data_IF_328080990795
#
_entry.id   IF_328080990795
#
_cell.length_a   1.000
_cell.length_b   1.000
_cell.length_c   1.000
_cell.angle_alpha   90.00
_cell.angle_beta   90.00
_cell.angle_gamma   90.00
#
_symmetry.space_group_name_H-M   'P 1'
#
loop_
_entity.id
_entity.type
_entity.pdbx_description
1 polymer ?
#
# COMPACT_ATOMS: atom_id res chain seq x y z
N UNK A 1 -20.71 -14.66 11.99
CA UNK A 1 -20.52 -14.76 11.05
C UNK A 1 -19.23 -15.45 11.06
N UNK A 2 -18.69 -16.44 10.47
CA UNK A 2 -16.99 -17.08 10.52
C UNK A 2 -16.50 -15.72 10.08
N UNK A 3 -15.28 -15.30 10.66
CA UNK A 3 -13.94 -14.55 10.51
C UNK A 3 -13.13 -15.57 9.34
N UNK A 4 -13.00 -14.69 8.28
CA UNK A 4 -12.27 -15.28 6.88
C UNK A 4 -10.91 -16.12 7.76
N UNK A 5 -10.79 -17.23 7.21
CA UNK A 5 -9.41 -17.72 7.77
C UNK A 5 -8.28 -16.67 6.82
N UNK A 6 -6.92 -16.84 8.03
CA UNK A 6 -5.68 -15.77 8.09
C UNK A 6 -4.76 -17.24 7.22
N UNK A 7 -3.97 -16.10 6.69
CA UNK A 7 -2.59 -17.33 6.22
C UNK A 7 -1.73 -16.13 6.11
N UNK A 8 -0.68 -17.25 6.38
CA UNK A 8 0.78 -16.34 6.51
C UNK A 8 1.81 -16.12 5.39
N UNK A 9 2.22 -15.28 4.66
CA UNK A 9 2.90 -15.57 3.42
C UNK A 9 4.52 -16.19 3.92
N UNK A 10 5.30 -16.78 3.09
CA UNK A 10 6.49 -17.04 3.21
C UNK A 10 7.19 -15.11 3.59
N UNK A 11 8.94 -15.73 4.14
CA UNK A 11 9.48 -14.12 3.74
C UNK A 11 9.81 -13.89 2.37
N UNK A 12 9.79 -12.27 1.92
CA UNK A 12 10.13 -11.89 0.49
C UNK A 12 10.35 -10.70 0.83
N UNK A 13 11.18 -10.10 -0.47
CA UNK A 13 11.90 -9.45 -0.71
C UNK A 13 10.16 -8.64 -0.34
N UNK A 14 10.50 -7.25 -0.13
CA UNK A 14 9.38 -6.21 -0.35
C UNK A 14 9.57 -5.36 -1.65
N UNK A 15 8.89 -4.76 -2.40
CA UNK A 15 8.40 -4.44 -3.91
C UNK A 15 7.61 -3.50 -3.66
N UNK A 16 7.84 -1.69 -4.12
CA UNK A 16 6.74 -0.99 -3.83
C UNK A 16 6.71 -1.14 -2.65
N UNK A 17 6.73 -1.20 -1.12
CA UNK A 17 5.78 -1.17 -0.21
C UNK A 17 5.27 0.19 -0.17
N UNK A 18 3.55 0.28 0.44
CA UNK A 18 2.55 1.45 0.87
C UNK A 18 1.96 0.64 2.14
N UNK A 19 3.03 0.70 2.94
CA UNK A 19 2.67 -0.38 4.36
C UNK A 19 2.48 0.92 5.25
N UNK A 20 3.02 2.01 5.88
CA UNK A 20 3.02 2.84 6.40
C UNK A 20 1.93 4.00 6.17
N UNK A 21 2.20 4.46 5.01
CA UNK A 21 1.39 5.36 4.28
C UNK A 21 0.62 4.95 3.19
N UNK A 22 -0.54 5.13 3.25
CA UNK A 22 -1.71 4.80 2.05
C UNK A 22 -1.07 5.36 1.17
N UNK A 23 -0.89 4.71 -0.01
CA UNK A 23 -1.05 5.35 -1.81
C UNK A 23 -2.41 6.01 -2.13
N UNK A 24 -2.35 7.31 -2.15
CA UNK A 24 -3.49 7.82 -2.74
C UNK A 24 -3.88 8.76 -4.08
N UNK A 25 -2.46 8.14 -4.96
CA UNK A 25 -2.11 8.57 -5.95
C UNK A 25 -3.23 8.37 -7.38
N UNK A 26 -3.76 7.12 -7.01
CA UNK A 26 -4.97 6.84 -8.33
C UNK A 26 -6.08 6.00 -7.37
N UNK A 27 -6.40 6.17 -5.88
CA UNK A 27 -7.48 5.82 -5.07
C UNK A 27 -7.85 7.00 -3.80
N UNK A 28 -8.35 7.70 -4.01
CA UNK A 28 -8.63 8.81 -3.01
C UNK A 28 -9.09 8.09 -1.79
N UNK A 29 -9.42 6.95 -1.63
CA UNK A 29 -9.52 6.28 -0.52
C UNK A 29 -8.59 6.01 -0.08
N UNK A 30 -7.34 5.56 -0.59
CA UNK A 30 -5.98 4.93 0.15
C UNK A 30 -5.71 3.43 -0.23
N UNK A 31 -4.83 3.34 -0.62
CA UNK A 31 -4.67 1.58 -1.00
C UNK A 31 -3.32 1.67 -0.31
N UNK A 32 -2.98 0.39 1.20
CA UNK A 32 -1.59 0.19 1.41
C UNK A 32 -1.49 -1.19 0.31
N UNK A 33 -0.65 -1.16 -0.04
CA UNK A 33 0.10 -2.56 -0.65
C UNK A 33 1.78 -3.00 -0.82
N UNK A 34 1.72 -3.88 -1.04
CA UNK A 34 3.34 -4.09 -1.51
C UNK A 34 2.98 -5.47 -2.42
N UNK A 35 4.30 -5.32 -3.23
CA UNK A 35 4.57 -6.32 -4.02
C UNK A 35 5.77 -7.34 -2.65
N UNK A 36 5.50 -8.47 -2.98
CA UNK A 36 6.55 -9.50 -2.31
C UNK A 36 6.82 -10.11 -2.94
N UNK A 37 8.30 -10.62 -3.06
CA UNK A 37 9.18 -11.30 -3.86
C UNK A 37 9.32 -12.25 -3.31
N UNK A 38 9.17 -13.93 -3.39
CA UNK A 38 9.52 -14.86 -2.78
C UNK A 38 9.80 -15.63 -3.99
N UNK A 39 11.41 -15.96 -3.39
CA UNK A 39 11.90 -17.35 -3.75
C UNK A 39 10.72 -18.80 -4.50
N UNK A 40 11.37 -19.14 -5.77
CA UNK A 40 10.22 -20.36 -6.29
C UNK A 40 9.63 -21.10 -5.54
N UNK A 41 10.62 -21.69 -4.54
CA UNK A 41 10.56 -22.88 -3.85
C UNK A 41 9.92 -22.64 -2.81
N UNK A 42 9.81 -21.64 -1.67
CA UNK A 42 9.04 -21.05 -0.71
C UNK A 42 7.79 -20.71 -1.63
N UNK A 43 7.46 -20.47 -3.02
CA UNK A 43 6.45 -19.82 -3.21
C UNK A 43 5.16 -21.27 -3.36
N UNK A 44 5.89 -21.94 -3.59
CA UNK A 44 4.91 -23.09 -3.97
C UNK A 44 3.33 -23.20 -3.35
N UNK A 45 3.45 -23.18 -1.91
CA UNK A 45 2.08 -23.91 -1.02
C UNK A 45 1.37 -22.09 -1.41
N UNK A 46 1.91 -21.00 -1.30
CA UNK A 46 1.09 -19.87 -1.34
C UNK A 46 0.40 -19.98 -2.86
N UNK A 47 1.06 -20.02 -4.19
CA UNK A 47 0.37 -20.34 -5.00
C UNK A 47 -0.13 -21.11 -5.57
N UNK A 48 -0.40 -23.07 -4.80
CA UNK A 48 -1.41 -23.92 -4.67
C UNK A 48 -2.48 -23.15 -3.97
N UNK A 49 -2.57 -22.33 -2.91
CA UNK A 49 -3.57 -21.28 -2.13
C UNK A 49 -4.23 -20.68 -2.76
N UNK A 50 -3.79 -20.03 -3.68
CA UNK A 50 -4.02 -18.65 -4.83
C UNK A 50 -5.37 -19.34 -6.28
N UNK A 51 -4.07 -20.32 -6.47
CA UNK A 51 -4.93 -20.98 -7.61
C UNK A 51 -6.21 -21.52 -7.59
N UNK A 52 -6.63 -22.29 -5.98
CA UNK A 52 -7.78 -23.03 -5.70
C UNK A 52 -8.73 -21.80 -5.31
N UNK A 53 -8.25 -20.69 -4.85
CA UNK A 53 -9.27 -19.52 -4.46
C UNK A 53 -9.55 -19.08 -6.10
N UNK A 54 -8.94 -19.08 -6.81
CA UNK A 54 -9.58 -18.59 -8.38
C UNK A 54 -10.71 -19.01 -8.79
N UNK A 55 -9.65 -20.70 -8.71
CA UNK A 55 -10.56 -22.04 -9.36
C UNK A 55 -12.28 -21.72 -8.65
N UNK A 56 -12.29 -21.97 -7.17
CA UNK A 56 -13.33 -21.78 -6.38
C UNK A 56 -14.08 -20.88 -6.60
N UNK A 57 -13.72 -19.40 -6.80
CA UNK A 57 -14.20 -18.10 -7.57
C UNK A 57 -14.69 -18.54 -8.60
N UNK A 58 -14.38 -19.32 -9.70
CA UNK A 58 -15.18 -19.62 -10.93
C UNK A 58 -16.36 -20.38 -10.69
N UNK A 59 -16.29 -21.43 -10.31
CA UNK A 59 -17.44 -22.45 -9.93
C UNK A 59 -18.27 -21.76 -9.39
N UNK A 60 -17.90 -21.01 -8.49
CA UNK A 60 -19.39 -20.23 -7.72
C UNK A 60 -20.29 -19.54 -8.58
N UNK A 61 -19.05 -18.90 -9.58
CA UNK A 61 -19.80 -18.24 -10.37
C UNK A 61 -20.42 -18.93 -11.25
N UNK A 62 -19.79 -20.37 -11.87
CA UNK A 62 -20.46 -20.90 -13.16
C UNK A 62 -21.96 -21.52 -12.58
N UNK A 63 -22.28 -21.87 -10.97
CA UNK A 63 -22.71 -22.81 -10.27
C UNK A 63 -24.22 -21.49 -10.39
N UNK A 64 -23.90 -20.19 -10.33
CA UNK A 64 -24.66 -19.48 -10.32
C UNK A 64 -25.66 -18.85 -12.42
N UNK A 65 -25.09 -20.05 -12.71
CA UNK A 65 -25.99 -19.60 -14.35
C UNK A 65 -25.94 -18.61 -15.25
N UNK A 66 -25.73 -17.82 -14.22
CA UNK A 66 -26.25 -16.39 -15.15
C UNK A 66 -25.61 -15.75 -16.22
N UNK A 67 -24.27 -16.86 -16.80
CA UNK A 67 -23.21 -15.54 -17.35
C UNK A 67 -22.90 -16.53 -18.60
N UNK A 68 -22.93 -15.78 -19.94
CA UNK A 68 -22.13 -16.69 -21.19
C UNK A 68 -20.98 -16.87 -21.68
N UNK A 69 -20.17 -15.61 -20.76
CA UNK A 69 -18.73 -15.64 -21.13
C UNK A 69 -18.20 -15.09 -19.83
N UNK A 70 -17.81 -16.31 -18.85
CA UNK A 70 -16.84 -16.66 -17.81
C UNK A 70 -15.80 -16.67 -17.80
N UNK A 71 -14.61 -16.31 -17.14
CA UNK A 71 -13.09 -15.82 -17.54
C UNK A 71 -13.30 -15.43 -16.07
N UNK A 72 -11.81 -16.30 -15.96
CA UNK A 72 -10.73 -15.93 -14.73
C UNK A 72 -10.15 -14.82 -15.00
N UNK A 73 -9.71 -14.15 -13.78
CA UNK A 73 -9.19 -12.86 -13.76
C UNK A 73 -7.72 -13.26 -13.97
N UNK A 74 -6.79 -11.79 -13.99
CA UNK A 74 -5.39 -11.91 -13.52
C UNK A 74 -4.84 -12.53 -12.19
N UNK A 75 -4.10 -13.01 -12.04
CA UNK A 75 -3.78 -14.07 -10.78
C UNK A 75 -2.89 -12.30 -10.05
N UNK A 76 -3.22 -12.42 -8.77
CA UNK A 76 -2.73 -11.38 -7.83
C UNK A 76 -1.02 -12.23 -7.49
N UNK A 77 -0.45 -12.92 -8.44
CA UNK A 77 0.94 -13.14 -8.32
C UNK A 77 1.64 -12.90 -9.92
N UNK A 78 3.00 -13.14 -9.96
CA UNK A 78 2.94 -13.50 -11.24
C UNK A 78 4.69 -14.05 -11.13
N UNK A 79 5.01 -15.28 -11.74
CA UNK A 79 6.35 -15.55 -12.19
C UNK A 79 7.86 -14.61 -13.10
N UNK A 80 8.84 -14.65 -12.33
CA UNK A 80 9.78 -14.18 -13.14
C UNK A 80 10.79 -14.74 -12.19
N UNK A 81 11.41 -15.57 -13.54
CA UNK A 81 13.24 -16.63 -13.57
C UNK A 81 12.32 -17.43 -12.44
N UNK A 82 12.99 -17.44 -11.26
CA UNK A 82 12.76 -18.48 -10.07
C UNK A 82 12.51 -18.11 -9.06
N UNK A 83 11.57 -16.78 -9.44
CA UNK A 83 11.02 -16.10 -8.30
C UNK A 83 9.27 -16.13 -7.98
N UNK A 84 8.55 -15.95 -7.41
CA UNK A 84 6.99 -15.11 -7.75
C UNK A 84 6.92 -13.69 -7.22
N UNK A 85 6.71 -12.89 -7.51
CA UNK A 85 5.62 -11.66 -6.72
C UNK A 85 4.45 -11.46 -6.66
N UNK A 86 4.26 -11.19 -5.10
CA UNK A 86 2.66 -11.66 -4.99
C UNK A 86 2.57 -9.97 -4.68
N UNK A 87 0.76 -9.73 -4.94
CA UNK A 87 0.57 -8.66 -4.52
C UNK A 87 -0.14 -8.79 -3.59
N UNK A 88 -0.18 -8.10 -2.23
CA UNK A 88 -1.18 -7.98 -1.44
C UNK A 88 -1.67 -6.25 -1.38
N UNK A 89 -3.05 -6.31 -0.78
CA UNK A 89 -3.29 -5.00 -0.73
C UNK A 89 -4.16 -4.68 0.50
N UNK A 90 -4.84 -4.07 1.26
CA UNK A 90 -5.66 -3.26 1.90
C UNK A 90 -6.13 -1.64 1.64
N UNK A 91 -7.67 -1.80 1.53
CA UNK A 91 -8.03 -0.66 1.57
C UNK A 91 -7.50 0.38 2.64
N UNK A 92 -7.61 1.84 2.70
CA UNK A 92 -7.36 2.58 3.67
C UNK A 92 -8.61 2.84 4.45
N UNK A 93 -9.25 3.46 3.44
CA UNK A 93 -10.96 3.78 3.58
C UNK A 93 -11.83 3.29 2.94
N UNK A 94 -13.36 2.93 3.49
CA UNK A 94 -14.44 2.60 2.45
C UNK A 94 -15.33 2.27 3.46
N UNK A 95 -16.68 1.96 3.06
CA UNK A 95 -18.07 1.88 3.46
C UNK A 95 -17.94 -0.11 3.13
N UNK A 96 -18.59 -0.79 4.93
CA UNK A 96 -18.83 -2.15 4.55
C UNK A 96 -20.50 -1.77 3.96
N UNK A 97 -19.84 -3.14 2.78
CA UNK A 97 -20.97 -3.47 2.01
C UNK A 97 -22.49 -3.70 3.16
N UNK A 98 -22.15 -4.45 4.40
CA UNK A 98 -23.32 -4.70 5.12
C UNK A 98 -24.39 -4.03 5.81
N UNK A 99 -22.95 -3.03 6.66
CA UNK A 99 -23.72 -1.76 7.78
C UNK A 99 -23.76 -0.45 6.99
N UNK A 100 -23.23 -0.75 6.04
CA UNK A 100 -23.24 0.52 5.57
C UNK A 100 -22.27 2.09 6.34
N UNK A 101 -21.69 2.13 6.75
CA UNK A 101 -20.90 2.19 7.99
C UNK A 101 -19.74 2.73 7.05
N UNK A 102 -19.18 3.94 7.09
CA UNK A 102 -17.96 4.27 7.16
C UNK A 102 -16.25 3.24 7.84
N UNK A 103 -15.48 2.62 7.47
CA UNK A 103 -14.53 2.34 8.23
C UNK A 103 -12.87 2.65 7.90
N UNK A 104 -12.27 3.00 8.53
CA UNK A 104 -10.64 3.53 8.28
C UNK A 104 -9.94 2.13 9.06
N UNK A 105 -8.47 1.77 8.33
CA UNK A 105 -8.12 0.70 8.77
C UNK A 105 -6.67 1.16 8.24
N UNK A 106 -5.55 0.38 8.34
CA UNK A 106 -3.84 0.60 8.62
C UNK A 106 -3.74 -0.72 8.66
N UNK A 107 -2.28 -1.62 8.32
CA UNK A 107 -1.64 -2.93 8.58
C UNK A 107 -0.95 -2.41 9.98
N UNK A 108 -1.27 -3.36 10.77
CA UNK A 108 -0.56 -3.62 11.96
C UNK A 108 0.98 -3.56 11.44
N UNK A 109 2.43 -3.39 12.00
CA UNK A 109 3.48 -3.38 11.54
C UNK A 109 4.03 -4.06 13.04
N UNK A 110 4.80 -5.12 12.33
CA UNK A 110 5.27 -6.02 13.57
C UNK A 110 7.04 -6.03 13.35
N UNK A 111 8.13 -6.20 14.41
CA UNK A 111 9.65 -6.98 14.05
C UNK A 111 9.61 -8.05 14.28
N UNK A 112 10.44 -8.43 14.07
CA UNK A 112 11.37 -9.97 14.08
C UNK A 112 10.50 -10.58 15.49
N UNK A 113 10.35 -10.11 16.54
CA UNK A 113 9.96 -10.34 17.44
C UNK A 113 8.64 -10.51 17.97
N UNK A 114 8.03 -10.00 17.02
CA UNK A 114 6.72 -9.49 16.96
C UNK A 114 5.81 -8.28 18.06
N UNK A 115 7.09 -7.55 18.45
CA UNK A 115 6.54 -6.75 19.22
C UNK A 115 6.12 -5.31 18.14
N UNK A 116 5.18 -4.40 18.43
CA UNK A 116 4.48 -3.91 17.74
C UNK A 116 5.56 -2.71 17.21
N UNK A 117 5.49 -2.38 15.91
CA UNK A 117 6.31 -0.79 15.40
C UNK A 117 5.90 -0.19 15.34
N UNK A 118 6.38 1.69 15.49
CA UNK A 118 5.98 2.54 15.13
C UNK A 118 5.20 2.72 13.71
N UNK A 119 3.92 3.71 13.87
CA UNK A 119 2.81 2.99 12.63
C UNK A 119 3.79 4.34 11.67
N UNK A 120 4.30 4.92 12.12
CA UNK A 120 5.50 6.38 11.15
C UNK A 120 6.64 5.77 10.56
N UNK A 121 7.01 4.13 11.11
CA UNK A 121 8.12 3.58 10.15
C UNK A 121 8.18 3.71 8.81
N UNK A 122 9.07 3.70 7.98
CA UNK A 122 9.12 3.65 7.02
C UNK A 122 9.46 2.27 6.60
N UNK A 123 8.53 1.66 5.97
CA UNK A 123 9.18 0.13 5.41
C UNK A 123 9.38 0.23 4.34
N UNK A 124 10.82 0.34 3.84
CA UNK A 124 11.44 0.63 1.83
C UNK A 124 11.62 -0.81 1.43
N UNK A 125 11.26 -0.55 0.08
CA UNK A 125 11.83 -1.33 -1.22
C UNK A 125 13.13 -2.05 -0.66
N UNK A 126 13.13 -3.63 -0.56
CA UNK A 126 14.37 -4.21 -0.53
C UNK A 126 13.98 -5.00 1.28
N UNK A 127 13.57 -4.24 1.89
CA UNK A 127 13.07 -4.98 3.43
C UNK A 127 12.73 -6.48 2.72
N UNK A 128 13.24 -7.27 3.89
CA UNK A 128 12.70 -8.85 4.61
C UNK A 128 11.30 -8.93 5.34
N UNK A 129 10.16 -9.11 4.48
CA UNK A 129 9.62 -9.11 5.60
C UNK A 129 8.20 -10.12 5.07
N UNK A 130 6.84 -10.43 6.14
CA UNK A 130 6.03 -11.81 5.35
C UNK A 130 4.80 -10.72 5.77
N UNK A 131 3.68 -11.21 5.23
CA UNK A 131 2.35 -10.80 5.09
C UNK A 131 1.66 -11.83 5.89
N UNK A 132 0.43 -11.44 6.92
CA UNK A 132 -0.84 -11.58 7.10
C UNK A 132 -1.60 -11.12 6.26
N UNK A 133 -2.40 -12.27 5.75
CA UNK A 133 -3.77 -11.91 5.19
C UNK A 133 -4.91 -12.55 4.75
N UNK A 134 -5.87 -12.28 4.12
CA UNK A 134 -6.97 -13.08 3.85
C UNK A 134 -7.34 -13.45 2.41
N UNK A 135 -7.14 -14.33 1.69
CA UNK A 135 -8.09 -14.41 0.10
C UNK A 135 -9.38 -13.79 0.40
N UNK A 136 -9.26 -13.06 -0.70
CA UNK A 136 -10.73 -12.59 -0.79
C UNK A 136 -11.22 -12.74 -2.50
N UNK A 137 -12.16 -14.09 -2.60
CA UNK A 137 -12.84 -14.05 -4.42
C UNK A 137 -13.65 -12.85 -4.36
N UNK A 138 -13.74 -12.67 -5.53
CA UNK A 138 -14.28 -11.91 -6.33
C UNK A 138 -14.72 -11.90 -7.60
N UNK A 139 -16.20 -11.33 -8.50
CA UNK A 139 -16.21 -11.34 -9.98
C UNK A 139 -16.26 -9.84 -10.22
N UNK A 140 -16.03 -9.73 -11.34
CA UNK A 140 -17.06 -8.55 -12.36
C UNK A 140 -16.88 -9.01 -13.66
N UNK A 141 -17.43 -8.60 -14.36
CA UNK A 141 -18.05 -8.78 -15.75
C UNK A 141 -16.69 -8.73 -16.45
N UNK A 142 -16.18 -6.96 -16.39
CA UNK A 142 -15.21 -7.12 -17.38
C UNK A 142 -13.66 -8.05 -16.94
N UNK A 143 -13.13 -8.17 -15.63
CA UNK A 143 -12.14 -9.00 -15.48
C UNK A 143 -12.66 -9.96 -15.34
N UNK A 144 -13.11 -10.79 -14.88
CA UNK A 144 -13.88 -12.32 -14.62
C UNK A 144 -13.75 -12.42 -12.99
N UNK A 145 -13.64 -13.71 -12.92
CA UNK A 145 -13.32 -14.49 -11.55
C UNK A 145 -12.13 -14.36 -11.31
N UNK A 146 -11.92 -13.63 -9.65
CA UNK A 146 -10.21 -13.57 -9.45
C UNK A 146 -10.06 -13.82 -7.97
N UNK A 147 -9.26 -13.48 -7.32
CA UNK A 147 -8.99 -13.53 -5.90
C UNK A 147 -7.55 -12.02 -5.58
N UNK A 148 -8.40 -11.53 -4.19
CA UNK A 148 -7.64 -10.53 -3.77
C UNK A 148 -6.72 -11.01 -2.85
N UNK A 149 -5.26 -10.55 -2.33
CA UNK A 149 -4.57 -10.88 -1.42
C UNK A 149 -4.80 -10.03 -0.16
N UNK A 150 -6.00 -9.99 0.66
CA UNK A 150 -6.28 -8.66 1.20
C UNK A 150 -5.30 -8.63 3.01
N UNK A 151 -4.32 -7.99 2.93
CA UNK A 151 -3.48 -7.65 4.24
C UNK A 151 -4.17 -7.41 5.04
N UNK A 152 -3.52 -7.62 6.05
CA UNK A 152 -4.10 -7.38 7.49
C UNK A 152 -3.04 -6.82 8.18
N UNK A 153 -1.51 -7.80 8.12
CA UNK A 153 -0.17 -7.39 9.13
C UNK A 153 0.84 -7.81 8.35
N UNK A 154 1.90 -6.86 8.59
CA UNK A 154 3.07 -7.48 8.35
C UNK A 154 4.14 -7.35 9.44
N UNK A 155 4.94 -8.63 9.27
CA UNK A 155 5.99 -8.60 10.14
C UNK A 155 7.43 -8.64 9.17
N UNK A 156 8.26 -7.47 9.84
CA UNK A 156 9.52 -7.66 8.84
C UNK A 156 10.59 -7.66 10.09
N UNK A 157 11.45 -8.50 8.76
CA UNK A 157 12.60 -9.43 9.65
C UNK A 157 13.58 -8.66 9.24
N UNK A 158 14.38 -8.04 8.16
CA UNK A 158 15.05 -7.07 8.36
C UNK A 158 14.46 -5.79 7.22
N UNK A 159 14.81 -4.52 8.20
CA UNK A 159 14.30 -3.37 7.92
C UNK A 159 15.54 -2.35 6.68
N UNK A 160 14.64 -2.00 5.45
CA UNK A 160 16.04 -1.46 4.95
C UNK A 160 14.93 0.24 5.35
N UNK A 161 16.53 0.84 5.71
CA UNK A 161 16.16 2.24 6.29
C UNK A 161 16.37 3.10 5.26
N UNK A 162 15.66 4.31 4.59
CA UNK A 162 16.08 4.98 3.56
C UNK A 162 16.97 5.74 4.37
N UNK A 163 18.13 6.52 3.35
CA UNK A 163 19.39 7.07 3.76
C UNK A 163 18.65 8.33 3.53
N UNK A 164 18.65 8.71 4.60
CA UNK A 164 18.22 10.38 5.47
C UNK A 164 19.02 11.03 4.61
N UNK A 165 18.49 11.76 3.62
CA UNK A 165 19.31 12.97 2.97
C UNK A 165 19.25 14.33 4.15
N UNK A 166 19.62 13.70 5.26
CA UNK A 166 20.23 14.69 6.65
C UNK A 166 21.07 15.78 5.79
N UNK A 167 20.88 16.87 5.11
CA UNK A 167 22.08 17.66 5.54
C UNK A 167 23.48 17.77 4.78
N UNK A 168 23.88 17.22 4.01
CA UNK A 168 24.80 17.56 2.85
C UNK A 168 24.32 17.84 1.80
N UNK A 169 24.98 18.59 0.63
CA UNK A 169 24.04 19.01 -0.21
C UNK A 169 24.00 17.62 -1.67
N UNK A 170 24.10 16.27 -1.42
CA UNK A 170 23.56 15.61 -2.40
C UNK A 170 24.26 15.23 -3.51
N UNK A 171 25.35 15.92 -3.35
CA UNK A 171 26.20 16.07 -4.56
C UNK A 171 26.03 17.37 -5.40
N UNK A 172 25.67 18.17 -5.33
CA UNK A 172 25.17 19.92 -5.19
C UNK A 172 26.80 20.40 -5.17
N UNK A 173 27.68 21.12 -5.30
CA UNK A 173 28.44 22.04 -5.14
C UNK A 173 27.67 23.36 -5.24
N UNK A 174 27.92 24.37 -4.19
CA UNK A 174 27.50 25.53 -4.09
C UNK A 174 27.44 26.46 -5.61
N UNK A 175 27.01 26.77 -5.65
CA UNK A 175 26.83 27.79 -7.76
C UNK A 175 26.29 29.15 -7.04
N UNK A 176 26.85 30.24 -7.70
CA UNK A 176 26.18 31.41 -7.69
C UNK A 176 25.14 31.62 -8.53
N UNK A 177 23.90 32.38 -7.52
CA UNK A 177 23.01 32.61 -8.40
C UNK A 177 21.79 33.01 -7.24
N UNK A 178 20.85 34.15 -7.75
CA UNK A 178 20.15 34.30 -7.04
C UNK A 178 18.86 34.32 -6.39
N UNK A 179 18.41 32.86 -6.41
CA UNK A 179 17.74 31.90 -6.06
C UNK A 179 16.91 32.11 -4.72
N UNK A 180 18.20 32.55 -3.69
CA UNK A 180 17.53 32.69 -2.43
C UNK A 180 17.13 34.30 -2.28
N UNK A 181 17.18 35.15 -2.78
CA UNK A 181 16.79 36.40 -3.15
C UNK A 181 15.20 36.52 -3.35
N UNK A 182 14.84 35.75 -4.23
CA UNK A 182 13.60 35.58 -4.35
C UNK A 182 12.31 34.90 -3.55
N UNK A 183 12.83 34.15 -2.39
CA UNK A 183 12.22 33.63 -1.64
C UNK A 183 11.45 34.70 -0.64
N UNK A 184 11.99 35.97 0.03
CA UNK A 184 11.55 36.94 0.20
C UNK A 184 10.62 38.36 -0.28
N UNK A 185 9.45 37.71 -0.61
CA UNK A 185 8.38 38.80 -1.29
C UNK A 185 7.18 38.94 -0.37
N UNK A 186 7.40 39.87 0.44
CA UNK A 186 5.83 40.45 0.65
C UNK A 186 5.83 39.92 2.57
N UNK A 187 6.33 40.87 3.44
CA UNK A 187 6.22 41.41 4.44
C UNK A 187 6.45 42.62 4.43
N UNK A 188 6.18 43.83 3.53
CA UNK A 188 6.27 45.12 4.24
C UNK A 188 5.30 45.68 5.03
N UNK A 189 5.61 46.34 6.05
CA UNK A 189 5.10 47.23 7.08
C UNK A 189 3.98 48.34 6.48
N UNK A 190 3.02 48.06 6.79
CA UNK A 190 2.40 49.68 6.91
C UNK A 190 2.48 50.36 8.26
N UNK A 191 3.31 51.15 8.33
CA UNK A 191 3.48 52.47 9.11
C UNK A 191 3.21 53.96 8.50
N UNK A 192 1.97 54.16 8.89
CA UNK A 192 1.95 55.92 9.03
C UNK A 192 2.63 56.95 7.48
N UNK A 193 1.79 58.00 7.37
CA UNK A 193 1.32 58.96 8.00
C UNK A 193 0.57 60.05 7.43
N UNK A 194 -0.49 60.34 7.91
CA UNK A 194 -0.77 61.77 7.41
C UNK A 194 -1.74 62.38 8.73
N UNK A 195 -1.08 63.46 8.57
CA UNK A 195 -1.27 64.17 10.24
C UNK A 195 -2.19 66.04 9.29
N UNK A 196 -3.60 65.74 9.78
CA UNK A 196 -3.99 67.41 9.37
C UNK A 196 -5.55 67.62 10.16
N UNK A 197 -5.14 68.10 11.62
CA UNK A 197 -6.25 69.25 11.70
C UNK A 197 -7.73 68.90 11.72
N UNK A 198 -8.62 68.70 12.63
CA UNK A 198 -9.71 69.46 12.85
C UNK A 198 -10.25 69.84 14.15
N UNK A 199 -10.00 70.83 15.26
CA UNK A 199 -10.30 71.43 16.41
C UNK A 199 -11.80 71.98 15.61
N UNK A 200 -13.03 72.25 15.55
CA UNK A 200 -14.02 72.77 15.95
C UNK A 200 -15.37 71.91 16.18
#
# INVERSE_FOLDING_TARGET
MEKPKTYTSPFGKAIYPHISKADVRFKPEGEFHVDLEVDGDKALELVTLVDKCVEKAFEDEKKKGKRKNLKKATLPYKKEDDKYIFKFKMKAKGTNSRTGEAFTQRPAIFDNELKPLNKDIIVWGGSTLRVSFFPREWYTPLLGAGVSLRMKSVQVKNLVEGSSMNGSSQGFEKVEGDSSTKNESDEAEISQENNSSADF
#
